data_IF_512592200143
#
_entry.id   IF_512592200143
#
_cell.length_a   1.000
_cell.length_b   1.000
_cell.length_c   1.000
_cell.angle_alpha   90.00
_cell.angle_beta   90.00
_cell.angle_gamma   90.00
#
_symmetry.space_group_name_H-M   'P 1'
#
loop_
_entity.id
_entity.type
_entity.pdbx_description
1 polymer ?
#
# COMPACT_ATOMS: atom_id res chain seq x y z
N UNK A 1 19.12 -9.46 14.61
CA UNK A 1 18.97 -8.73 14.32
C UNK A 1 19.26 -7.63 14.64
N UNK A 2 20.40 -6.82 14.39
CA UNK A 2 20.89 -5.62 15.30
C UNK A 2 19.79 -4.31 15.72
N UNK A 3 19.51 -4.25 16.67
CA UNK A 3 18.60 -2.85 17.19
C UNK A 3 18.60 -1.49 16.10
N UNK A 4 19.70 -1.64 15.04
CA UNK A 4 19.42 -0.45 14.30
C UNK A 4 18.07 -1.25 12.63
N UNK A 5 19.01 -2.32 12.65
CA UNK A 5 18.05 -2.70 11.39
C UNK A 5 16.68 -3.03 11.62
N UNK A 6 16.21 -3.03 12.90
CA UNK A 6 14.82 -2.91 13.31
C UNK A 6 14.28 -1.17 13.47
N UNK A 7 14.98 -0.46 13.41
CA UNK A 7 14.68 1.03 13.24
C UNK A 7 14.42 1.30 11.89
N UNK A 8 15.24 1.04 11.06
CA UNK A 8 15.04 1.01 9.59
C UNK A 8 14.17 0.14 8.72
N UNK A 9 13.97 -1.16 9.68
CA UNK A 9 12.24 -1.45 8.78
C UNK A 9 11.74 -1.32 9.50
N UNK A 10 10.91 -0.18 10.37
CA UNK A 10 9.90 0.17 10.98
C UNK A 10 9.89 1.75 10.19
N UNK A 11 10.84 2.28 9.91
CA UNK A 11 10.80 3.66 9.13
C UNK A 11 10.61 3.33 7.33
N UNK A 12 11.26 2.27 6.93
CA UNK A 12 10.72 1.59 5.75
C UNK A 12 9.48 1.14 5.49
N UNK A 13 8.77 0.39 6.49
CA UNK A 13 7.68 0.00 6.42
C UNK A 13 6.40 1.38 6.67
N UNK A 14 6.62 1.86 7.23
CA UNK A 14 5.87 3.35 7.86
C UNK A 14 5.60 3.74 6.46
N UNK A 15 6.94 4.41 5.68
CA UNK A 15 7.04 5.13 4.78
C UNK A 15 6.37 4.08 3.36
N UNK A 16 6.15 3.06 3.26
CA UNK A 16 5.46 2.33 2.22
C UNK A 16 4.22 2.55 2.76
N UNK A 17 3.76 2.30 4.02
CA UNK A 17 2.10 2.51 4.38
C UNK A 17 1.73 4.02 4.03
N UNK A 18 2.51 4.69 4.21
CA UNK A 18 2.16 6.45 3.87
C UNK A 18 1.98 6.52 2.48
N UNK A 19 2.65 5.97 1.44
CA UNK A 19 2.56 6.02 0.10
C UNK A 19 1.75 5.27 -0.66
N UNK A 20 1.66 4.22 -0.41
CA UNK A 20 0.42 3.55 -0.88
C UNK A 20 -1.20 4.17 -0.54
N UNK A 21 -1.04 4.69 0.92
CA UNK A 21 -2.40 4.66 1.31
C UNK A 21 -2.44 6.54 0.42
N UNK A 22 -1.15 7.16 0.08
CA UNK A 22 -1.86 8.67 -0.67
C UNK A 22 -1.81 8.34 -2.28
N UNK A 23 -1.44 7.27 -2.70
CA UNK A 23 -1.71 6.86 -3.87
C UNK A 23 -3.65 6.14 -4.19
N UNK A 24 -3.79 5.53 -3.48
CA UNK A 24 -4.80 5.07 -2.95
C UNK A 24 -6.25 6.72 -2.82
N UNK A 25 -5.20 7.35 -1.87
CA UNK A 25 -6.50 8.82 -1.74
C UNK A 25 -6.62 9.59 -2.90
N UNK A 26 -5.52 9.44 -3.74
CA UNK A 26 -5.50 10.23 -4.91
C UNK A 26 -6.69 9.89 -6.20
N UNK A 27 -6.47 8.29 -5.63
CA UNK A 27 -7.44 7.53 -7.33
C UNK A 27 -8.88 7.65 -6.95
N UNK A 28 -8.89 7.96 -5.29
CA UNK A 28 -10.29 8.20 -4.96
C UNK A 28 -10.71 9.78 -5.21
N UNK A 29 -10.06 10.63 -5.10
CA UNK A 29 -9.95 12.38 -5.47
C UNK A 29 -10.13 12.43 -7.17
N UNK A 30 -9.41 11.78 -7.48
CA UNK A 30 -9.04 11.28 -9.09
C UNK A 30 -11.28 11.19 -10.03
N UNK A 31 -11.39 9.71 -9.25
CA UNK A 31 -12.60 9.61 -9.11
C UNK A 31 -13.73 10.53 -8.99
N UNK A 32 -13.70 11.03 -7.35
CA UNK A 32 -14.90 12.15 -7.62
C UNK A 32 -14.81 13.23 -8.28
N UNK A 33 -13.68 13.88 -8.53
CA UNK A 33 -13.52 15.42 -9.59
C UNK A 33 -12.90 15.38 -10.48
N UNK A 34 -12.65 14.15 -11.36
CA UNK A 34 -12.43 14.11 -12.56
C UNK A 34 -13.47 13.27 -13.44
N UNK A 35 -13.82 12.09 -12.80
CA UNK A 35 -14.52 10.97 -13.29
C UNK A 35 -16.23 11.01 -13.18
N UNK A 36 -16.31 11.13 -12.04
CA UNK A 36 -18.04 11.44 -11.99
C UNK A 36 -18.61 12.26 -12.94
N UNK A 37 -18.05 13.73 -12.70
CA UNK A 37 -18.50 15.26 -13.53
C UNK A 37 -18.75 14.85 -15.03
N UNK A 38 -17.88 13.73 -15.68
CA UNK A 38 -17.75 13.60 -16.76
C UNK A 38 -18.72 12.57 -17.54
N UNK A 39 -19.91 12.24 -16.88
CA UNK A 39 -21.07 11.22 -17.19
C UNK A 39 -20.47 10.19 -17.79
N UNK A 40 -18.97 9.50 -17.44
CA UNK A 40 -18.81 8.82 -18.56
C UNK A 40 -18.72 7.20 -18.12
N UNK A 41 -19.41 6.41 -17.60
CA UNK A 41 -20.23 5.32 -17.58
C UNK A 41 -18.67 4.04 -17.71
N UNK A 42 -18.18 4.07 -18.80
CA UNK A 42 -16.95 3.17 -18.85
C UNK A 42 -15.82 3.74 -18.49
N UNK A 43 -15.80 5.02 -18.48
CA UNK A 43 -14.53 5.54 -17.35
C UNK A 43 -14.74 5.67 -15.98
N UNK A 44 -15.84 5.60 -15.35
CA UNK A 44 -16.39 5.19 -14.17
C UNK A 44 -16.04 3.75 -13.60
N UNK A 45 -16.10 2.73 -14.37
CA UNK A 45 -15.95 1.57 -14.50
C UNK A 45 -14.61 1.06 -14.22
N UNK A 46 -14.17 1.60 -15.08
CA UNK A 46 -12.28 1.67 -15.11
C UNK A 46 -12.12 2.08 -14.03
N UNK A 47 -12.02 3.05 -13.43
CA UNK A 47 -11.33 3.84 -12.07
C UNK A 47 -12.03 2.98 -10.89
N UNK A 48 -12.87 2.33 -10.73
CA UNK A 48 -13.55 1.35 -10.07
C UNK A 48 -12.70 0.54 -10.05
N UNK A 49 -12.39 -0.49 -11.44
CA UNK A 49 -11.62 -1.77 -10.84
C UNK A 49 -9.63 -0.98 -10.83
N UNK A 50 -9.60 -0.08 -10.94
CA UNK A 50 -8.40 0.59 -10.36
C UNK A 50 -8.00 0.77 -9.29
N UNK A 51 -9.38 1.68 -8.62
CA UNK A 51 -9.31 1.64 -6.73
C UNK A 51 -9.13 0.35 -6.48
N UNK A 52 -10.08 -0.57 -6.86
CA UNK A 52 -9.90 -2.15 -6.60
C UNK A 52 -8.67 -2.55 -6.63
N UNK A 53 -8.10 -2.76 -7.51
CA UNK A 53 -6.81 -3.37 -7.90
C UNK A 53 -5.80 -2.60 -6.84
N UNK A 54 -5.70 -1.60 -7.24
CA UNK A 54 -4.72 -0.42 -5.61
C UNK A 54 -4.99 -0.84 -4.19
N UNK A 55 -6.27 -1.07 -3.72
CA UNK A 55 -6.97 -1.86 -2.71
C UNK A 55 -6.25 -3.33 -2.86
N UNK A 56 -6.38 -4.35 -3.44
CA UNK A 56 -5.68 -4.82 -3.28
C UNK A 56 -4.10 -5.42 -3.22
N UNK A 57 -3.38 -4.42 -4.41
CA UNK A 57 -2.07 -4.22 -4.12
C UNK A 57 -1.44 -3.66 -3.21
N UNK A 58 -2.17 -2.94 -2.40
CA UNK A 58 -1.88 -2.34 -0.86
C UNK A 58 -1.96 -3.54 0.34
N UNK A 59 -2.91 -4.29 0.26
CA UNK A 59 -3.48 -5.30 0.85
C UNK A 59 -1.98 -6.62 0.90
N UNK A 60 -1.95 -6.90 -0.14
CA UNK A 60 -0.72 -8.11 -0.44
C UNK A 60 0.53 -7.36 -0.22
N UNK A 61 1.11 -6.20 -0.47
CA UNK A 61 1.92 -5.09 -0.01
C UNK A 61 1.96 -5.11 1.34
N UNK A 62 1.00 -4.98 2.59
CA UNK A 62 1.11 -4.58 3.78
C UNK A 62 1.25 -6.23 4.53
N UNK A 63 0.58 -7.72 4.15
CA UNK A 63 1.15 -8.78 4.29
C UNK A 63 2.01 -9.06 3.88
N UNK A 64 3.23 -8.82 2.84
CA UNK A 64 4.31 -9.04 2.43
C UNK A 64 5.76 -8.95 3.24
N UNK A 65 5.62 -7.34 3.32
CA UNK A 65 6.27 -6.41 4.45
C UNK A 65 5.81 -7.15 6.03
N UNK A 66 4.97 -7.52 6.36
CA UNK A 66 4.59 -8.03 7.57
C UNK A 66 5.30 -9.37 7.76
N UNK A 67 4.96 -10.36 6.50
CA UNK A 67 5.88 -11.63 6.67
C UNK A 67 7.18 -11.75 6.53
N UNK A 68 7.87 -10.77 5.48
CA UNK A 68 9.59 -10.57 5.72
C UNK A 68 9.75 -9.50 7.21
N UNK A 69 9.44 -9.01 7.94
CA UNK A 69 9.71 -8.28 8.47
C UNK A 69 9.58 -9.54 9.59
N UNK A 70 8.09 -10.44 10.14
CA UNK A 70 8.56 -11.76 10.79
C UNK A 70 9.49 -12.50 10.52
N UNK A 71 9.86 -12.75 9.14
CA UNK A 71 11.11 -13.86 8.93
C UNK A 71 12.29 -13.39 9.27
N UNK A 72 12.33 -11.96 9.08
CA UNK A 72 14.05 -11.58 9.34
C UNK A 72 14.09 -11.50 11.09
N UNK A 73 12.72 -10.87 11.31
CA UNK A 73 13.21 -11.27 13.47
C UNK A 73 13.53 -12.28 13.27
N UNK A 74 12.80 -13.70 13.09
CA UNK A 74 12.70 -15.03 13.54
C UNK A 74 14.72 -15.25 13.63
N UNK A 75 14.91 -15.27 12.17
CA UNK A 75 16.61 -15.44 11.67
C UNK A 75 17.68 -14.56 12.88
N UNK A 76 16.66 -13.55 13.36
CA UNK A 76 17.30 -12.66 13.70
C UNK A 76 17.97 -13.10 15.47
N UNK A 77 17.08 -14.16 16.15
CA UNK A 77 17.20 -14.38 17.45
C UNK A 77 17.31 -15.87 17.51
N UNK A 78 18.03 -16.06 16.99
CA UNK A 78 18.86 -17.42 16.51
C UNK A 78 20.59 -17.22 16.93
N UNK A 79 20.27 -16.48 17.99
CA UNK A 79 22.55 -16.83 18.66
C UNK A 79 21.73 -17.82 19.59
#
# INVERSE_FOLDING_TARGET
>A
MKKWQKIVGIIAFALIIIYELLIWINAYVDMKYIVEPNENDFLEECMYMRIGSLSFGMWLNFALAIFLFICLWQKGGKQ
#
